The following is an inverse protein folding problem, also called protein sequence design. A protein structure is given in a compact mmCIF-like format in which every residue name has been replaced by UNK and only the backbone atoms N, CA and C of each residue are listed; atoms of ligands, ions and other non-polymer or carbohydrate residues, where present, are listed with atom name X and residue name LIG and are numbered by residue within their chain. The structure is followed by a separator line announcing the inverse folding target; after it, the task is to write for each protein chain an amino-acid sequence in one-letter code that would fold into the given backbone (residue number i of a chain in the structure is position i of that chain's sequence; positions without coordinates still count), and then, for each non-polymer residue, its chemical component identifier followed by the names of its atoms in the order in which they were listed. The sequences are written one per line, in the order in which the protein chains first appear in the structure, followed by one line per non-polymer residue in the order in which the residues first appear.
data_IF_268917254539
#
_entry.id   IF_268917254539
#
_cell.length_a   1.000
_cell.length_b   1.000
_cell.length_c   1.000
_cell.angle_alpha   90.00
_cell.angle_beta   90.00
_cell.angle_gamma   90.00
#
_symmetry.space_group_name_H-M   'P 1'
#
loop_
_entity.id
_entity.type
_entity.pdbx_description
1 polymer ?
#
# COMPACT_ATOMS: atom_id res chain seq x y z
N UNK A 1 0.63 3.04 -0.67
CA UNK A 1 0.29 3.29 0.42
C UNK A 1 1.10 2.19 1.70
N UNK A 2 1.88 2.56 2.31
CA UNK A 2 2.76 2.38 3.90
C UNK A 2 2.18 2.19 4.56
N UNK A 3 2.34 0.74 5.40
CA UNK A 3 0.86 0.18 6.35
C UNK A 3 -0.33 0.08 5.73
N UNK A 4 -0.50 -1.18 6.53
CA UNK A 4 -1.91 -1.74 6.04
C UNK A 4 -2.62 -2.37 7.55
N UNK A 5 -2.22 -1.48 8.85
CA UNK A 5 -3.43 -1.39 10.05
C UNK A 5 -4.36 -0.37 10.04
N UNK A 6 -4.71 -0.05 10.53
CA UNK A 6 -6.25 0.35 11.13
C UNK A 6 -6.52 1.62 10.08
N UNK A 7 -5.45 2.21 10.50
CA UNK A 7 -5.33 4.04 9.37
C UNK A 7 -5.45 3.47 7.79
N UNK A 8 -4.45 2.53 7.29
CA UNK A 8 -3.78 2.66 6.38
C UNK A 8 -5.21 1.75 5.55
N UNK A 9 -6.00 0.27 6.14
CA UNK A 9 -7.34 -0.22 5.73
C UNK A 9 -8.20 0.94 5.45
N UNK A 10 -8.82 1.40 7.07
CA UNK A 10 -10.02 2.67 6.71
C UNK A 10 -9.74 3.43 5.20
N UNK A 11 -8.33 3.96 4.94
CA UNK A 11 -8.08 5.02 4.10
C UNK A 11 -8.25 3.94 2.65
N UNK A 12 -7.86 2.87 2.44
CA UNK A 12 -7.66 1.89 1.50
C UNK A 12 -9.68 1.92 1.26
N UNK A 13 -10.11 1.58 1.91
CA UNK A 13 -11.65 1.13 1.76
C UNK A 13 -12.48 2.67 1.44
N UNK A 14 -12.11 3.59 2.09
CA UNK A 14 -13.28 4.85 1.75
C UNK A 14 -12.61 5.20 0.22
N UNK A 15 -11.31 5.23 -0.08
CA UNK A 15 -10.67 5.55 -1.65
C UNK A 15 -11.03 4.53 -2.58
N UNK A 16 -11.61 3.21 -2.39
CA UNK A 16 -11.73 2.04 -3.03
C UNK A 16 -13.46 2.55 -3.55
N UNK A 17 -14.07 2.84 -2.30
CA UNK A 17 -15.65 3.33 -2.58
C UNK A 17 -15.46 4.46 -3.51
N UNK A 18 -14.86 6.02 -3.39
CA UNK A 18 -15.00 6.12 -4.37
C UNK A 18 -14.04 6.44 -5.83
N UNK A 19 -13.45 5.23 -6.16
CA UNK A 19 -13.22 4.33 -7.68
C UNK A 19 -11.74 4.38 -7.69
N UNK A 20 -11.04 4.72 -6.52
CA UNK A 20 -9.76 4.97 -6.74
C UNK A 20 -9.33 3.17 -6.36
N UNK A 21 -7.98 2.96 -6.98
CA UNK A 21 -7.32 1.46 -6.97
C UNK A 21 -5.95 1.90 -6.02
N UNK A 22 -5.98 0.93 -5.01
CA UNK A 22 -4.51 0.33 -4.32
C UNK A 22 -3.78 -0.15 -5.07
N UNK A 23 -2.66 0.28 -5.75
CA UNK A 23 -1.88 -0.65 -6.68
C UNK A 23 -0.97 -1.16 -6.23
N UNK A 24 -0.02 -0.36 -4.73
CA UNK A 24 0.89 -0.78 -3.85
C UNK A 24 0.69 -0.34 -2.67
N UNK A 25 0.85 -1.41 -1.75
CA UNK A 25 0.81 -1.58 -0.12
C UNK A 25 2.35 -2.19 0.34
N UNK A 26 2.74 -1.58 1.52
CA UNK A 26 4.15 -1.63 2.13
C UNK A 26 3.76 -2.15 3.52
N UNK A 27 4.33 -3.17 4.03
CA UNK A 27 4.26 -3.57 5.17
C UNK A 27 5.41 -4.20 5.69
N UNK A 28 6.00 -4.11 7.24
CA UNK A 28 6.99 -4.67 7.94
C UNK A 28 7.82 -6.29 7.38
N UNK A 29 7.05 -6.35 6.54
CA UNK A 29 7.52 -8.21 6.27
C UNK A 29 7.72 -7.97 4.79
N UNK A 30 6.75 -7.05 3.68
CA UNK A 30 7.34 -7.29 2.80
C UNK A 30 6.20 -6.54 2.02
N UNK A 31 6.53 -5.78 0.55
CA UNK A 31 5.41 -4.99 -0.18
C UNK A 31 4.64 -5.67 -1.53
N UNK A 32 3.80 -5.32 -1.64
CA UNK A 32 2.92 -5.98 -3.25
C UNK A 32 2.73 -4.75 -3.62
N UNK A 33 2.50 -5.55 -5.15
CA UNK A 33 2.46 -4.69 -6.29
C UNK A 33 1.21 -5.55 -7.29
N UNK A 34 0.23 -4.45 -7.52
CA UNK A 34 -0.94 -4.95 -8.50
C UNK A 34 -1.55 -3.57 -9.50
N UNK A 35 -0.90 -3.16 -11.02
CA UNK A 35 -1.49 -2.24 -10.98
C UNK A 35 -2.83 -2.28 -11.70
N UNK A 36 -3.72 -3.13 -11.52
CA UNK A 36 -4.85 -3.38 -11.80
C UNK A 36 -5.81 -3.08 -10.26
N UNK A 37 -5.19 -2.84 -9.08
CA UNK A 37 -5.68 -2.54 -8.28
C UNK A 37 -5.88 -4.31 -6.93
N UNK A 38 -5.75 -3.67 -5.75
CA UNK A 38 -6.40 -4.64 -4.85
C UNK A 38 -7.48 -3.96 -4.12
N UNK A 39 -8.68 -5.40 -3.56
CA UNK A 39 -9.74 -5.10 -3.26
C UNK A 39 -9.33 -4.96 -1.82
N UNK A 40 -9.98 -3.76 -0.76
CA UNK A 40 -9.74 -3.46 0.49
C UNK A 40 -9.99 -5.55 1.73
N UNK A 41 -11.69 -5.44 1.16
CA UNK A 41 -12.02 -6.60 1.96
C UNK A 41 -11.18 -7.49 1.54
N UNK A 42 -11.02 -8.08 0.42
CA UNK A 42 -10.11 -9.50 0.23
C UNK A 42 -8.66 -9.12 0.65
N UNK A 43 -8.12 -8.49 0.82
CA UNK A 43 -7.40 -8.18 1.00
C UNK A 43 -6.65 -8.07 3.08
N UNK A 44 -7.99 -7.64 3.48
CA UNK A 44 -8.02 -7.80 5.00
C UNK A 44 -8.38 -8.96 4.91
N UNK A 45 -9.33 -9.83 4.76
CA UNK A 45 -9.33 -11.38 5.15
C UNK A 45 -7.81 -11.95 4.75
N UNK A 46 -7.16 -12.02 3.66
CA UNK A 46 -6.49 -13.18 3.51
C UNK A 46 -4.85 -12.58 4.26
N UNK A 47 -4.63 -10.71 5.10
CA UNK A 47 -3.88 -10.98 6.11
C UNK A 47 -4.56 -11.67 7.56
N UNK A 48 -5.96 -11.43 7.89
CA UNK A 48 -6.30 -12.04 8.83
C UNK A 48 -5.99 -13.44 8.93
N UNK A 49 -5.94 -13.77 7.97
CA UNK A 49 -5.72 -15.96 7.52
C UNK A 49 -4.51 -15.68 7.94
N UNK A 50 -3.34 -15.15 6.77
CA UNK A 50 -2.24 -15.59 7.00
C UNK A 50 -1.49 -14.72 7.55
N UNK A 51 -1.94 -13.69 8.20
CA UNK A 51 -0.90 -12.93 9.48
C UNK A 51 0.00 -11.93 8.43
N UNK A 52 -0.15 -11.86 7.04
CA UNK A 52 0.89 -11.09 6.02
C UNK A 52 -0.23 -10.84 5.01
N UNK A 53 0.36 -9.57 4.33
CA UNK A 53 -0.48 -8.96 3.35
C UNK A 53 0.74 -9.92 1.74
N UNK A 54 2.00 -10.90 2.10
CA UNK A 54 2.63 -10.79 1.21
C UNK A 54 2.02 -12.66 0.43
N UNK A 55 2.41 -12.10 -0.72
CA UNK A 55 1.52 -13.92 -1.12
C UNK A 55 -0.41 -13.59 -1.68
N UNK A 56 -0.46 -12.58 -1.17
CA UNK A 56 -2.08 -12.30 -2.20
C UNK A 56 -2.06 -12.23 -3.36
N UNK A 57 -3.32 -12.97 -3.77
CA UNK A 57 -3.46 -13.65 -5.03
C UNK A 57 -3.41 -12.28 -5.90
N UNK A 58 -3.38 -12.41 -7.17
CA UNK A 58 -3.21 -11.45 -8.20
C UNK A 58 -2.08 -10.18 -7.58
N UNK A 59 -1.29 -10.17 -6.73
CA UNK A 59 -0.68 -9.19 -6.15
C UNK A 59 0.87 -10.10 -6.69
N UNK A 60 1.93 -9.22 -7.00
CA UNK A 60 3.64 -9.31 -7.29
C UNK A 60 4.67 -8.77 -5.99
N UNK A 61 5.39 -9.40 -5.14
CA UNK A 61 6.12 -8.87 -4.56
C UNK A 61 7.13 -7.71 -5.59
N UNK A 62 7.43 -6.69 -4.54
CA UNK A 62 7.59 -5.20 -4.71
C UNK A 62 9.08 -5.11 -4.15
N UNK A 63 9.95 -4.69 -4.37
CA UNK A 63 11.54 -4.88 -4.45
C UNK A 63 11.76 -3.51 -4.42
N UNK A 64 11.21 -2.18 -4.70
CA UNK A 64 11.17 -0.81 -4.65
C UNK A 64 10.57 -0.38 -3.31
N UNK A 65 10.96 1.08 -3.35
CA UNK A 65 10.91 1.55 -2.61
C UNK A 65 9.13 1.72 -2.54
N UNK A 66 7.95 1.45 -1.93
CA UNK A 66 6.37 2.34 -2.38
C UNK A 66 5.86 3.69 -2.40
N UNK A 67 6.88 4.40 -1.37
CA UNK A 67 6.90 5.92 -1.02
C UNK A 67 7.17 6.06 -2.59
N UNK A 68 7.54 6.10 -3.05
CA UNK A 68 8.59 6.69 -4.58
C UNK A 68 7.89 6.18 -5.82
N UNK A 69 7.07 5.02 -5.41
CA UNK A 69 6.46 3.81 -6.81
C UNK A 69 4.87 5.23 -7.41
N UNK A 70 5.17 5.07 -8.63
CA UNK A 70 4.69 5.65 -9.49
C UNK A 70 2.59 5.06 -9.32
N UNK A 71 2.47 6.33 -8.58
CA UNK A 71 0.89 6.81 -8.27
C UNK A 71 0.42 7.93 -8.19
N UNK A 72 -0.95 8.46 -8.13
CA UNK A 72 -1.53 9.11 -7.92
C UNK A 72 -2.05 9.65 -6.59
N UNK A 73 -2.06 9.01 -5.73
CA UNK A 73 -2.20 9.17 -4.14
C UNK A 73 -1.14 8.69 -3.07
N UNK A 74 -0.75 9.36 -2.32
CA UNK A 74 0.65 8.19 -1.55
C UNK A 74 0.00 8.66 0.15
N UNK A 75 0.11 7.28 0.70
CA UNK A 75 -0.67 7.19 2.03
C UNK A 75 0.46 6.82 3.03
N UNK A 76 0.80 7.74 3.52
CA UNK A 76 2.44 6.87 4.67
C UNK A 76 1.59 6.78 5.94
N UNK A 77 1.11 5.39 6.56
CA UNK A 77 0.37 5.27 7.51
C UNK A 77 1.01 3.89 8.27
N UNK A 78 2.29 3.73 8.41
CA UNK A 78 3.13 2.89 9.04
C UNK A 78 3.90 3.25 10.31
N UNK A 79 4.75 4.28 10.14
CA UNK A 79 5.53 4.90 11.08
C UNK A 79 5.96 6.56 10.57
N UNK A 80 6.54 6.89 11.77
CA UNK A 80 7.17 8.37 11.79
C UNK A 80 8.56 8.18 10.21
N UNK A 81 8.72 9.92 10.09
CA UNK A 81 9.77 9.99 9.56
C UNK A 81 10.20 9.37 8.22
N UNK A 82 8.80 8.96 7.29
CA UNK A 82 9.24 8.17 6.34
C UNK A 82 9.62 8.68 4.90
N UNK A 83 9.09 9.80 4.70
CA UNK A 83 9.44 10.83 4.18
C UNK A 83 10.17 12.27 4.73
N UNK A 84 11.52 12.00 4.42
CA UNK A 84 12.28 12.91 4.64
C UNK A 84 12.95 13.62 3.48
N UNK A 85 13.75 14.53 3.82
CA UNK A 85 14.64 15.21 2.52
C UNK A 85 15.53 14.10 1.59
N UNK A 86 15.76 12.69 2.02
CA UNK A 86 16.47 12.30 1.29
C UNK A 86 15.78 11.20 -0.27
N UNK A 87 14.47 10.96 0.46
CA UNK A 87 13.40 10.92 -0.64
C UNK A 87 12.42 11.69 -1.05
N UNK A 88 11.80 12.52 -0.29
CA UNK A 88 11.34 13.67 -0.77
C UNK A 88 11.29 13.88 -2.63
N UNK A 89 12.21 13.99 -3.21
CA UNK A 89 12.53 14.34 -4.39
C UNK A 89 11.99 13.41 -5.37
N UNK A 90 12.24 11.86 -4.80
CA UNK A 90 11.86 10.70 -5.68
C UNK A 90 10.03 10.22 -5.58
N UNK A 91 9.58 11.12 -4.84
CA UNK A 91 8.16 10.47 -4.72
C UNK A 91 7.29 10.96 -5.91
N UNK A 92 6.63 10.57 -6.56
CA UNK A 92 5.94 10.42 -7.96
C UNK A 92 4.03 11.38 -7.73
N UNK A 93 3.61 11.08 -6.63
CA UNK A 93 2.11 11.27 -6.08
C UNK A 93 2.35 12.58 -5.93
N UNK A 94 0.62 13.03 -6.59
CA UNK A 94 0.50 14.46 -6.87
C UNK A 94 0.15 15.07 -5.41
#
# INVERSE_FOLDING_TARGET
MQGFGNVGLHSMRYLHRYGAKCVGIAEIDGSIWNPNGMDPKELEDYKLQHGTIVGFPNSQPYEGNILEADCDILIPAAGEKQLTRKNAHNIKAK
#
